data_IF_640492763176
#
_entry.id   IF_640492763176
#
_cell.length_a   1.000
_cell.length_b   1.000
_cell.length_c   1.000
_cell.angle_alpha   90.00
_cell.angle_beta   90.00
_cell.angle_gamma   90.00
#
_symmetry.space_group_name_H-M   'P 1'
#
loop_
_entity.id
_entity.type
_entity.pdbx_description
1 polymer ?
#
# COMPACT_ATOMS: atom_id res chain seq x y z
N UNK A 1 -5.90 6.19 10.62
CA UNK A 1 -5.95 6.99 9.06
C UNK A 1 -7.13 6.80 8.49
N UNK A 2 -6.78 7.71 7.75
CA UNK A 2 -7.90 8.16 6.62
C UNK A 2 -7.61 6.92 5.15
N UNK A 3 -8.89 5.77 5.57
CA UNK A 3 -8.80 5.02 4.74
C UNK A 3 -9.86 5.27 3.34
N UNK A 4 -10.37 6.66 3.39
CA UNK A 4 -10.52 6.79 2.11
C UNK A 4 -9.36 7.74 1.09
N UNK A 5 -8.59 8.83 2.30
CA UNK A 5 -7.25 9.28 0.83
C UNK A 5 -6.84 8.11 0.63
N UNK A 6 -6.05 7.10 1.17
CA UNK A 6 -5.37 5.91 0.88
C UNK A 6 -6.30 5.23 -0.05
N UNK A 7 -7.46 4.69 0.21
CA UNK A 7 -8.40 4.35 -1.23
C UNK A 7 -8.08 5.25 -2.49
N UNK A 8 -8.51 6.42 -2.55
CA UNK A 8 -8.55 7.62 -3.49
C UNK A 8 -7.34 7.46 -4.04
N UNK A 9 -6.32 7.21 -3.50
CA UNK A 9 -4.58 7.45 -4.07
C UNK A 9 -4.48 5.93 -4.91
N UNK A 10 -5.07 5.04 -4.21
CA UNK A 10 -4.77 3.76 -5.22
C UNK A 10 -5.22 3.79 -6.50
N UNK A 11 -6.98 4.03 -6.06
CA UNK A 11 -7.91 4.25 -7.23
C UNK A 11 -6.81 5.25 -8.82
N UNK A 12 -6.44 6.51 -7.91
CA UNK A 12 -5.66 7.23 -9.01
C UNK A 12 -4.43 6.82 -9.48
N UNK A 13 -3.57 5.81 -8.85
CA UNK A 13 -2.69 5.26 -9.78
C UNK A 13 -3.02 4.17 -10.53
N UNK A 14 -4.26 3.51 -10.31
CA UNK A 14 -4.77 2.45 -11.25
C UNK A 14 -5.02 3.09 -12.50
N UNK A 15 -5.93 4.11 -12.90
CA UNK A 15 -6.46 4.94 -13.56
C UNK A 15 -5.30 5.95 -14.16
N UNK A 16 -4.24 6.23 -13.66
CA UNK A 16 -2.97 6.86 -14.00
C UNK A 16 -1.90 5.39 -14.99
N UNK A 17 -2.10 4.33 -14.50
CA UNK A 17 -1.68 3.24 -15.34
C UNK A 17 -2.62 2.60 -16.29
N UNK A 18 -3.70 2.91 -16.72
CA UNK A 18 -5.05 2.57 -17.37
C UNK A 18 -5.14 1.16 -17.56
N UNK A 19 -5.37 1.04 -15.92
CA UNK A 19 -5.64 -0.22 -15.39
C UNK A 19 -7.22 -0.38 -15.12
N UNK A 20 -8.15 -1.26 -15.11
CA UNK A 20 -9.32 -1.73 -14.78
C UNK A 20 -8.98 -2.24 -13.36
N UNK A 21 -10.30 -2.58 -12.36
CA UNK A 21 -10.01 -2.28 -11.32
C UNK A 21 -9.64 -4.19 -11.46
N UNK A 22 -10.96 -4.92 -12.57
CA UNK A 22 -10.16 -6.10 -12.67
C UNK A 22 -9.04 -6.45 -13.39
N UNK A 23 -8.35 -5.89 -13.90
CA UNK A 23 -6.73 -6.09 -13.89
C UNK A 23 -6.12 -6.50 -12.90
N UNK A 24 -6.25 -5.43 -12.38
CA UNK A 24 -5.48 -4.95 -11.40
C UNK A 24 -5.62 -5.93 -10.07
N UNK A 25 -6.81 -6.45 -9.92
CA UNK A 25 -7.17 -7.62 -8.87
C UNK A 25 -6.42 -8.53 -9.59
N UNK A 26 -6.76 -8.89 -10.23
CA UNK A 26 -5.79 -9.85 -11.16
C UNK A 26 -4.65 -10.23 -11.21
N UNK A 27 -3.87 -9.10 -11.08
CA UNK A 27 -2.15 -9.08 -11.39
C UNK A 27 -1.33 -8.97 -9.82
N UNK A 28 -2.72 -8.39 -8.96
CA UNK A 28 -2.43 -8.85 -7.40
C UNK A 28 -3.12 -10.32 -6.97
N UNK A 29 -3.99 -11.00 -7.56
CA UNK A 29 -3.99 -12.05 -7.35
C UNK A 29 -5.29 -12.05 -5.73
N UNK A 30 -6.42 -10.70 -6.21
CA UNK A 30 -6.91 -10.71 -4.97
C UNK A 30 -8.47 -10.32 -6.19
N UNK A 31 -9.44 -10.08 -5.27
CA UNK A 31 -10.58 -10.54 -5.72
C UNK A 31 -11.28 -9.07 -5.58
N UNK A 32 -11.90 -8.58 -7.13
CA UNK A 32 -11.95 -7.14 -7.66
C UNK A 32 -13.25 -6.14 -6.57
N UNK A 33 -13.90 -7.13 -6.19
CA UNK A 33 -14.56 -6.26 -5.11
C UNK A 33 -13.84 -6.24 -3.72
N UNK A 34 -12.71 -7.04 -3.38
CA UNK A 34 -12.45 -6.73 -2.46
C UNK A 34 -11.56 -4.71 -2.94
N UNK A 35 -10.94 -5.53 -4.17
CA UNK A 35 -10.10 -3.85 -4.47
C UNK A 35 -11.15 -2.78 -4.22
N UNK A 36 -12.50 -3.01 -4.73
CA UNK A 36 -13.35 -1.76 -4.49
C UNK A 36 -13.52 -1.45 -3.42
N UNK A 37 -13.47 -2.43 -2.73
CA UNK A 37 -13.66 -2.04 -0.90
C UNK A 37 -12.27 -1.15 -0.45
N UNK A 38 -10.98 -1.62 -1.00
CA UNK A 38 -10.06 -0.53 -1.01
C UNK A 38 -10.03 0.84 -1.47
N UNK A 39 -10.45 0.94 -2.45
CA UNK A 39 -10.43 2.19 -3.47
C UNK A 39 -11.79 3.25 -2.70
N UNK A 40 -12.96 2.50 -2.62
CA UNK A 40 -14.21 3.11 -1.89
C UNK A 40 -13.62 3.62 -0.13
N UNK A 41 -12.52 3.37 0.22
CA UNK A 41 -12.31 3.65 1.48
C UNK A 41 -12.74 3.12 3.10
N UNK A 42 -13.75 1.83 2.09
CA UNK A 42 -14.29 0.51 3.08
C UNK A 42 -13.03 -0.43 4.09
N UNK A 43 -12.28 -1.03 3.84
CA UNK A 43 -10.88 -1.61 3.79
C UNK A 43 -9.89 -0.94 4.00
N UNK A 44 -8.81 -1.27 4.76
CA UNK A 44 -7.31 -1.47 4.22
C UNK A 44 -6.86 -3.08 3.91
N UNK A 45 -5.97 -2.97 2.77
CA UNK A 45 -5.34 -3.91 2.39
C UNK A 45 -4.34 -4.32 3.81
N UNK A 46 -4.33 -5.53 3.95
CA UNK A 46 -3.12 -6.32 4.95
C UNK A 46 -2.00 -6.03 4.14
N UNK A 47 -0.79 -6.46 4.93
CA UNK A 47 0.57 -5.56 4.47
C UNK A 47 1.17 -6.09 3.30
N UNK A 48 0.68 -7.48 3.13
CA UNK A 48 1.43 -8.06 1.64
C UNK A 48 0.67 -8.02 0.84
N UNK A 49 -0.80 -7.87 0.82
CA UNK A 49 -1.61 -6.68 -0.33
C UNK A 49 -1.10 -5.71 -0.62
N UNK A 50 -0.76 -4.53 0.10
CA UNK A 50 -0.23 -3.37 -0.18
C UNK A 50 1.05 -3.39 -0.86
N UNK A 51 1.86 -4.08 -0.55
CA UNK A 51 3.19 -4.84 -0.89
C UNK A 51 2.88 -4.96 -2.69
N UNK A 52 2.27 -5.75 -2.83
CA UNK A 52 1.65 -6.02 -4.19
C UNK A 52 1.29 -5.37 -5.24
N UNK A 53 0.22 -4.22 -4.27
CA UNK A 53 -0.25 -3.20 -5.30
C UNK A 53 0.58 -2.11 -5.43
N UNK A 54 1.24 -1.95 -4.48
CA UNK A 54 2.87 -0.85 -4.45
C UNK A 54 3.37 -1.10 -6.15
N UNK A 55 3.59 -2.30 -6.02
CA UNK A 55 4.56 -2.65 -6.62
C UNK A 55 4.11 -3.15 -8.51
N UNK A 56 2.75 -3.60 -8.43
CA UNK A 56 2.11 -3.65 -9.56
C UNK A 56 1.46 -2.26 -10.20
N UNK A 57 1.12 -1.77 -9.34
CA UNK A 57 0.97 -0.08 -9.77
C UNK A 57 2.28 1.18 -9.85
N UNK A 58 3.73 0.01 -9.70
CA UNK A 58 5.04 1.34 -10.31
C UNK A 58 4.92 2.20 -9.07
N UNK A 59 4.05 2.28 -7.93
CA UNK A 59 4.71 3.33 -7.26
C UNK A 59 4.69 3.05 -5.51
N UNK A 60 5.56 4.49 -4.60
CA UNK A 60 6.30 3.59 -3.99
C UNK A 60 4.64 3.75 -2.70
N UNK A 61 5.03 3.22 -1.60
CA UNK A 61 4.59 3.44 -0.64
C UNK A 61 4.30 4.42 -0.22
N UNK A 62 5.40 5.82 0.04
CA UNK A 62 5.12 6.81 0.42
C UNK A 62 4.34 7.95 -0.22
N UNK A 63 3.81 7.24 -1.56
CA UNK A 63 3.09 8.29 -2.62
C UNK A 63 1.68 7.87 -1.88
N UNK A 64 1.31 6.29 -1.62
CA UNK A 64 -0.26 6.26 -1.03
C UNK A 64 -0.31 6.42 0.27
N UNK A 65 0.48 6.40 1.08
CA UNK A 65 0.34 6.60 2.39
C UNK A 65 0.00 7.82 2.88
N UNK A 66 -0.72 8.75 3.77
CA UNK A 66 -1.51 9.51 3.91
C UNK A 66 -0.37 10.40 4.75
N UNK A 67 0.08 12.10 4.67
CA UNK A 67 1.19 12.20 4.85
C UNK A 67 1.24 12.56 6.46
N UNK A 68 0.02 12.13 7.17
CA UNK A 68 -0.27 11.96 8.32
C UNK A 68 0.65 11.96 9.34
N UNK A 69 1.61 10.62 9.17
CA UNK A 69 1.81 9.81 9.79
C UNK A 69 3.52 10.22 9.81
N UNK A 70 4.16 10.79 10.87
CA UNK A 70 5.38 11.02 10.83
C UNK A 70 6.92 10.38 10.98
N UNK A 71 7.90 10.26 10.65
CA UNK A 71 8.94 9.11 11.04
C UNK A 71 9.74 8.79 9.21
N UNK A 72 10.29 7.89 9.74
CA UNK A 72 10.57 7.28 9.01
C UNK A 72 10.04 6.25 7.92
N UNK A 73 10.42 5.82 6.77
CA UNK A 73 9.02 5.47 5.78
C UNK A 73 9.04 4.24 6.63
N UNK A 74 9.87 2.96 7.02
CA UNK A 74 9.83 2.07 7.55
C UNK A 74 9.02 2.18 9.10
N UNK A 75 8.67 3.29 9.93
CA UNK A 75 8.15 3.60 11.01
C UNK A 75 6.52 4.23 10.56
N UNK A 76 6.61 4.76 9.67
CA UNK A 76 5.17 4.90 9.30
C UNK A 76 4.16 3.16 8.89
N UNK A 77 5.28 2.66 7.91
CA UNK A 77 4.54 1.85 7.19
C UNK A 77 4.42 0.90 8.62
N UNK A 78 5.17 0.59 9.42
CA UNK A 78 4.71 0.15 10.76
C UNK A 78 3.98 0.33 11.56
N UNK A 79 3.78 1.53 12.25
CA UNK A 79 2.69 1.92 12.34
C UNK A 79 1.45 2.10 11.98
N UNK A 80 1.03 2.04 11.00
CA UNK A 80 0.33 1.92 9.90
C UNK A 80 -0.40 0.74 9.96
N UNK A 81 -0.10 -0.38 9.76
CA UNK A 81 -0.03 -1.65 9.77
C UNK A 81 0.17 -2.30 11.23
N UNK A 82 0.42 -1.83 12.24
CA UNK A 82 0.43 -2.14 13.86
C UNK A 82 -0.17 -3.56 13.59
N UNK A 83 -1.82 -3.52 13.24
CA UNK A 83 -2.98 -4.59 13.27
C UNK A 83 -2.66 -5.77 12.60
N UNK A 84 -1.21 -5.76 11.80
CA UNK A 84 -1.39 -7.00 11.35
C UNK A 84 0.18 -7.27 11.27
N UNK A 85 0.70 -6.80 12.32
CA UNK A 85 1.86 -7.09 13.00
C UNK A 85 2.99 -7.91 11.92
N UNK A 86 3.10 -6.60 11.15
CA UNK A 86 4.37 -6.89 9.82
C UNK A 86 5.52 -7.61 10.50
N UNK A 87 6.13 -8.76 9.84
CA UNK A 87 7.28 -9.09 10.05
C UNK A 87 7.97 -8.16 9.68
N UNK A 88 9.48 -8.11 10.19
CA UNK A 88 10.58 -7.41 9.97
C UNK A 88 11.07 -7.61 8.47
N UNK A 89 10.86 -8.44 7.53
CA UNK A 89 10.94 -8.88 6.02
C UNK A 89 9.74 -7.97 5.23
N UNK A 90 9.01 -8.04 5.74
CA UNK A 90 7.44 -7.36 5.45
C UNK A 90 8.13 -5.85 5.26
N UNK A 91 8.46 -4.79 6.57
CA UNK A 91 8.68 -3.81 6.39
C UNK A 91 9.88 -3.33 5.77
N UNK A 92 10.92 -4.72 5.44
CA UNK A 92 11.86 -4.09 5.20
C UNK A 92 11.84 -3.93 3.42
N UNK A 93 10.76 -5.31 2.89
CA UNK A 93 10.33 -5.15 1.21
C UNK A 93 9.87 -3.35 1.01
N UNK A 94 8.77 -3.11 2.15
CA UNK A 94 7.98 -1.69 1.24
C UNK A 94 9.04 -0.68 1.61
N UNK A 95 10.26 -0.54 2.62
CA UNK A 95 11.51 0.38 2.51
C UNK A 95 11.78 0.32 1.18
N UNK A 96 12.45 -0.87 0.75
CA UNK A 96 13.06 -0.89 -0.72
C UNK A 96 11.85 -0.55 -1.48
N UNK A 97 10.89 0.00 -1.63
CA UNK A 97 10.24 -0.15 -3.09
C UNK A 97 9.93 1.08 -2.34
N UNK A 98 10.30 1.86 -1.95
CA UNK A 98 9.94 3.34 -1.34
C UNK A 98 11.13 3.79 -1.42
N UNK A 99 12.31 3.10 -1.82
CA UNK A 99 13.82 3.62 -2.07
C UNK A 99 14.10 4.11 -0.46
N UNK A 100 13.92 3.70 0.61
CA UNK A 100 14.36 4.00 2.03
C UNK A 100 15.09 2.79 2.62
N UNK A 101 16.53 2.54 2.68
CA UNK A 101 17.41 1.72 3.71
C UNK A 101 17.26 1.88 4.96
N UNK A 102 17.27 0.38 5.36
CA UNK A 102 16.80 0.71 6.35
C UNK A 102 18.05 0.33 7.81
N UNK A 103 18.69 1.16 8.06
CA UNK A 103 20.11 0.66 9.02
C UNK A 103 19.87 -0.52 9.86
N UNK A 104 21.03 -1.07 10.25
CA UNK A 104 20.78 -2.47 10.86
C UNK A 104 21.10 -1.43 12.49
N UNK A 105 20.63 -1.99 13.52
CA UNK A 105 21.13 -1.78 14.84
C UNK A 105 21.93 -2.60 15.92
#
# INVERSE_FOLDING_TARGET
MDKKLFGTRINKARKDRGLTAEKLAEACNINSTYLRQIEGGKKLPSLPVFATLCRELRVSPNYILPDLVEGTEAEKIQKIFSESDPTPSQIEMLAEMAGVVLKER
#
